data_IF_584345009006
#
_entry.id   IF_584345009006
#
_cell.length_a   1.000
_cell.length_b   1.000
_cell.length_c   1.000
_cell.angle_alpha   90.00
_cell.angle_beta   90.00
_cell.angle_gamma   90.00
#
_symmetry.space_group_name_H-M   'P 1'
#
loop_
_entity.id
_entity.type
_entity.pdbx_description
1 polymer ?
#
# COMPACT_ATOMS: atom_id res chain seq x y z
N UNK A 1 -12.14 14.49 -22.08
CA UNK A 1 -10.82 14.70 -21.51
C UNK A 1 -9.94 13.84 -22.64
N UNK A 2 -9.03 14.02 -23.18
CA UNK A 2 -8.11 13.16 -24.25
C UNK A 2 -7.14 12.53 -22.84
N UNK A 3 -7.22 11.06 -22.89
CA UNK A 3 -6.22 10.28 -21.55
C UNK A 3 -4.81 10.75 -21.38
N UNK A 4 -4.32 11.49 -22.47
CA UNK A 4 -3.10 12.47 -21.99
C UNK A 4 -2.91 13.37 -20.77
N UNK A 5 -4.32 14.34 -21.72
CA UNK A 5 -4.56 15.44 -20.61
C UNK A 5 -4.96 14.82 -19.14
N UNK A 6 -5.70 14.03 -18.95
CA UNK A 6 -6.17 13.01 -18.24
C UNK A 6 -4.82 12.65 -16.88
N UNK A 7 -3.91 12.36 -17.58
CA UNK A 7 -2.72 11.66 -17.13
C UNK A 7 -1.81 12.30 -16.65
N UNK A 8 -1.51 14.19 -17.29
CA UNK A 8 -0.97 15.40 -16.81
C UNK A 8 -1.40 15.99 -15.86
N UNK A 9 -3.09 16.27 -15.44
CA UNK A 9 -4.13 16.28 -14.33
C UNK A 9 -3.24 15.55 -13.16
N UNK A 10 -3.56 14.10 -13.80
CA UNK A 10 -3.41 13.97 -12.43
C UNK A 10 -1.65 13.65 -11.70
N UNK A 11 -1.04 13.24 -12.68
CA UNK A 11 0.44 14.04 -12.04
C UNK A 11 1.07 15.37 -11.30
N UNK A 12 -0.25 16.37 -11.54
CA UNK A 12 -0.17 17.82 -11.03
C UNK A 12 -0.67 17.57 -10.02
N UNK A 13 -1.77 16.79 -10.23
CA UNK A 13 -3.00 16.41 -8.82
C UNK A 13 -1.97 16.11 -7.70
N UNK A 14 -1.17 14.84 -8.34
CA UNK A 14 -0.41 14.16 -7.36
C UNK A 14 0.88 14.63 -6.44
N UNK A 15 1.75 15.60 -7.36
CA UNK A 15 2.26 16.57 -6.84
C UNK A 15 2.34 17.68 -5.65
N UNK A 16 1.14 18.02 -6.42
CA UNK A 16 0.48 18.94 -5.53
C UNK A 16 -0.33 18.39 -3.77
N UNK A 17 -0.54 17.18 -4.14
CA UNK A 17 -1.83 16.54 -2.78
C UNK A 17 -2.60 16.60 -2.72
N UNK A 18 -3.20 16.95 -4.00
CA UNK A 18 -4.43 17.84 -3.91
C UNK A 18 -6.43 16.99 -4.58
N UNK A 19 -6.68 16.26 -3.29
CA UNK A 19 -7.72 14.94 -3.30
C UNK A 19 -8.80 15.83 -3.60
N UNK A 20 -9.45 17.02 -3.10
CA UNK A 20 -10.10 17.75 -3.83
C UNK A 20 -10.07 18.01 -5.57
N UNK A 21 -9.14 18.64 -5.75
CA UNK A 21 -9.04 18.38 -7.57
C UNK A 21 -9.39 17.16 -8.51
N UNK A 22 -8.64 15.68 -7.55
CA UNK A 22 -8.71 14.75 -7.85
C UNK A 22 -10.74 13.99 -8.39
N UNK A 23 -11.09 14.51 -6.94
CA UNK A 23 -12.64 13.81 -6.88
C UNK A 23 -13.43 15.07 -7.84
N UNK A 24 -13.04 15.97 -8.57
CA UNK A 24 -13.40 17.04 -9.54
C UNK A 24 -13.01 16.68 -10.88
N UNK A 25 -12.31 15.81 -11.21
CA UNK A 25 -11.75 15.62 -12.26
C UNK A 25 -12.53 14.96 -12.96
N UNK A 26 -12.93 15.42 -14.08
CA UNK A 26 -14.17 14.87 -15.43
C UNK A 26 -13.87 13.32 -15.86
N UNK A 27 -13.78 12.40 -15.51
CA UNK A 27 -13.79 11.54 -15.46
C UNK A 27 -14.39 10.52 -14.68
N UNK A 28 -14.64 8.99 -15.01
CA UNK A 28 -14.94 8.10 -14.02
C UNK A 28 -14.31 7.85 -13.09
N UNK A 29 -15.07 7.47 -12.07
CA UNK A 29 -14.23 6.63 -10.73
C UNK A 29 -13.32 5.60 -11.21
N UNK A 30 -13.58 4.49 -12.03
CA UNK A 30 -13.12 3.18 -12.67
C UNK A 30 -11.62 4.18 -13.96
N UNK A 31 -12.08 5.45 -14.16
CA UNK A 31 -11.34 6.12 -14.71
C UNK A 31 -10.06 6.20 -14.27
N UNK A 32 -10.15 7.34 -12.90
CA UNK A 32 -9.29 7.42 -12.41
C UNK A 32 -8.16 6.76 -11.78
N UNK A 33 -9.40 5.35 -10.81
CA UNK A 33 -8.68 4.54 -10.72
C UNK A 33 -7.19 3.52 -11.35
N UNK A 34 -7.60 3.38 -12.82
CA UNK A 34 -7.01 3.11 -13.77
C UNK A 34 -5.49 3.79 -13.89
N UNK A 35 -5.99 5.26 -13.88
CA UNK A 35 -4.93 5.92 -14.31
C UNK A 35 -3.94 5.75 -12.95
N UNK A 36 -4.47 6.15 -11.95
CA UNK A 36 -3.42 5.62 -10.56
C UNK A 36 -2.64 4.75 -10.55
N UNK A 37 -3.47 3.71 -11.00
CA UNK A 37 -2.13 2.55 -11.32
C UNK A 37 -1.02 2.91 -11.51
N UNK A 38 -1.13 2.94 -12.34
CA UNK A 38 0.11 3.87 -13.43
C UNK A 38 1.01 4.47 -12.71
N UNK A 39 0.58 5.43 -11.61
CA UNK A 39 1.67 6.34 -11.51
C UNK A 39 1.84 5.53 -10.07
N UNK A 40 1.76 4.66 -9.45
CA UNK A 40 1.88 3.36 -8.55
C UNK A 40 3.18 2.75 -8.87
N UNK A 41 3.66 2.77 -10.34
CA UNK A 41 4.79 2.86 -10.93
C UNK A 41 5.69 4.06 -11.42
N UNK A 42 5.52 4.60 -11.01
CA UNK A 42 6.13 6.29 -11.14
C UNK A 42 7.62 5.77 -10.83
N UNK A 43 8.36 6.71 -11.59
CA UNK A 43 9.85 7.11 -11.03
C UNK A 43 10.43 7.65 -9.73
N UNK A 44 9.26 8.52 -9.79
CA UNK A 44 9.57 9.51 -8.85
C UNK A 44 8.93 8.90 -7.77
N UNK A 45 9.59 8.58 -6.42
CA UNK A 45 9.00 7.83 -5.00
C UNK A 45 7.86 8.63 -4.26
N UNK A 46 8.01 9.70 -4.09
CA UNK A 46 6.71 10.78 -3.75
C UNK A 46 5.74 10.51 -4.65
N UNK A 47 6.00 10.59 -5.95
CA UNK A 47 4.41 10.24 -6.63
C UNK A 47 3.83 9.13 -6.57
N UNK A 48 4.88 8.20 -6.89
CA UNK A 48 4.27 7.11 -6.24
C UNK A 48 3.37 6.44 -4.99
N UNK A 49 4.00 7.21 -3.74
CA UNK A 49 3.40 7.10 -2.58
C UNK A 49 2.15 7.93 -2.45
N UNK A 50 2.19 9.14 -2.79
CA UNK A 50 1.02 9.32 -3.26
C UNK A 50 -0.24 9.01 -3.89
N UNK A 51 0.53 8.46 -5.04
CA UNK A 51 -0.61 7.91 -6.28
C UNK A 51 -1.09 6.15 -5.77
N UNK A 52 -0.21 5.60 -4.44
CA UNK A 52 -1.15 4.67 -3.62
C UNK A 52 -2.08 5.73 -2.49
N UNK A 53 -1.40 6.73 -2.00
CA UNK A 53 -2.65 7.68 -0.67
C UNK A 53 -3.97 7.80 -1.67
N UNK A 54 -3.85 8.30 -2.99
CA UNK A 54 -4.83 8.58 -3.57
C UNK A 54 -5.69 7.11 -4.28
N UNK A 55 -5.46 6.18 -4.22
CA UNK A 55 -5.77 4.98 -4.28
C UNK A 55 -6.56 4.55 -3.36
N UNK A 56 -6.35 5.04 -2.39
CA UNK A 56 -7.34 4.99 -0.76
C UNK A 56 -8.40 5.43 -0.96
N UNK A 57 -8.52 6.75 -1.17
CA UNK A 57 -8.76 8.03 -0.93
C UNK A 57 -10.14 7.94 -2.19
N UNK A 58 -9.65 7.89 -3.05
CA UNK A 58 -10.71 7.60 -4.59
C UNK A 58 -11.37 6.27 -4.06
N UNK A 59 -10.88 5.39 -3.69
CA UNK A 59 -11.78 4.06 -3.26
C UNK A 59 -12.83 4.49 -2.16
N UNK A 60 -12.38 4.98 -1.16
CA UNK A 60 -13.23 5.66 -0.24
C UNK A 60 -14.10 6.68 -0.79
N UNK A 61 -14.05 7.39 -1.72
CA UNK A 61 -15.09 8.59 -2.19
C UNK A 61 -16.04 7.61 -3.19
N UNK A 62 -15.89 5.92 -3.34
CA UNK A 62 -16.82 5.74 -4.70
C UNK A 62 -17.50 4.68 -3.67
N UNK A 63 -17.45 4.46 -2.30
CA UNK A 63 -18.63 3.66 -1.19
C UNK A 63 -19.91 4.33 -1.69
N UNK A 64 -20.97 3.32 -1.57
CA UNK A 64 -20.78 2.09 -1.74
C UNK A 64 -20.69 1.38 -2.64
N UNK A 65 -20.39 1.61 -3.74
CA UNK A 65 -20.04 1.11 -5.92
C UNK A 65 -18.49 0.52 -5.26
N UNK A 66 -18.37 -0.50 -5.02
CA UNK A 66 -17.25 -1.25 -5.40
C UNK A 66 -16.65 -2.03 -6.36
N UNK A 67 -17.41 -2.25 -7.43
CA UNK A 67 -16.83 -2.60 -9.09
C UNK A 67 -15.85 -2.65 -9.15
N UNK A 68 -15.55 -0.91 -9.29
CA UNK A 68 -13.84 -0.21 -9.92
C UNK A 68 -13.13 -1.03 -9.14
N UNK A 69 -13.47 -0.67 -7.83
CA UNK A 69 -12.38 -1.02 -6.75
C UNK A 69 -11.78 -1.93 -6.34
N UNK A 70 -13.09 -3.26 -6.54
CA UNK A 70 -12.64 -4.24 -7.04
C UNK A 70 -11.75 -5.27 -7.83
N UNK A 71 -12.08 -4.44 -9.12
CA UNK A 71 -11.26 -4.47 -10.56
C UNK A 71 -9.56 -4.17 -9.86
N UNK A 72 -9.69 -2.94 -9.63
CA UNK A 72 -8.29 -2.64 -9.35
C UNK A 72 -7.62 -3.32 -8.33
N UNK A 73 -7.97 -3.59 -7.30
CA UNK A 73 -7.42 -4.61 -6.24
C UNK A 73 -7.22 -6.48 -6.79
N UNK A 74 -7.81 -6.64 -7.53
CA UNK A 74 -7.53 -8.14 -8.82
C UNK A 74 -6.51 -7.77 -9.41
N UNK A 75 -6.23 -6.59 -10.26
CA UNK A 75 -5.22 -6.30 -11.25
C UNK A 75 -4.33 -5.63 -10.31
N UNK A 76 -4.28 -5.45 -9.20
CA UNK A 76 -2.74 -5.59 -8.52
C UNK A 76 -2.14 -6.95 -7.70
N UNK A 77 -3.30 -8.18 -7.64
CA UNK A 77 -3.28 -9.35 -7.12
C UNK A 77 -2.72 -10.36 -8.55
N UNK A 78 -2.83 -9.86 -9.91
CA UNK A 78 -2.63 -9.75 -11.02
C UNK A 78 -1.23 -9.60 -11.06
N UNK A 79 -0.86 -8.39 -10.82
CA UNK A 79 0.16 -8.34 -11.17
C UNK A 79 1.53 -8.94 -9.85
N UNK A 80 0.99 -9.26 -9.13
CA UNK A 80 1.90 -10.12 -8.58
C UNK A 80 2.07 -11.52 -8.55
N UNK A 81 1.22 -11.97 -9.12
CA UNK A 81 1.57 -13.23 -10.03
C UNK A 81 1.86 -13.83 -11.10
N UNK A 82 2.40 -12.56 -11.85
CA UNK A 82 2.47 -12.61 -13.27
C UNK A 82 4.00 -12.97 -12.96
N UNK A 83 4.28 -13.80 -13.60
CA UNK A 83 5.39 -14.63 -14.35
C UNK A 83 6.65 -14.02 -15.20
N UNK A 84 5.84 -13.23 -16.25
CA UNK A 84 5.88 -11.93 -17.56
C UNK A 84 6.83 -11.36 -17.06
N UNK A 85 7.14 -10.96 -15.74
CA UNK A 85 8.02 -9.65 -14.88
C UNK A 85 7.65 -8.32 -15.12
N UNK A 86 6.29 -7.87 -15.46
CA UNK A 86 5.60 -7.04 -15.39
C UNK A 86 5.23 -6.56 -13.76
N UNK A 87 5.79 -6.96 -12.95
CA UNK A 87 5.31 -6.74 -11.50
C UNK A 87 4.99 -5.29 -10.94
N UNK A 88 4.34 -4.78 -10.85
CA UNK A 88 3.72 -3.94 -9.80
C UNK A 88 4.28 -4.38 -8.40
N UNK A 89 5.86 -3.55 -7.99
CA UNK A 89 6.19 -3.89 -6.48
C UNK A 89 5.47 -2.95 -5.78
N UNK A 90 5.20 -2.44 -5.87
CA UNK A 90 4.36 -1.56 -4.84
C UNK A 90 2.62 -1.47 -4.63
N UNK A 91 2.59 -3.22 -5.55
CA UNK A 91 0.99 -3.88 -4.94
C UNK A 91 0.37 -3.88 -3.91
N UNK A 92 1.16 -4.41 -2.91
CA UNK A 92 0.81 -4.67 -1.84
C UNK A 92 0.29 -3.79 -0.39
N UNK A 93 1.33 -2.37 -0.90
CA UNK A 93 0.81 -1.03 -0.20
C UNK A 93 -0.16 -0.31 -1.03
N UNK A 94 -0.32 -0.20 -2.34
CA UNK A 94 -1.63 -0.12 -2.97
C UNK A 94 -3.07 -0.86 -2.32
N UNK A 95 -2.86 -1.98 -2.43
CA UNK A 95 -3.87 -2.88 -1.70
C UNK A 95 -4.18 -2.51 -0.37
N UNK A 96 -3.07 -2.18 0.54
CA UNK A 96 -3.54 -2.09 1.91
C UNK A 96 -3.99 -0.61 2.02
N UNK A 97 -3.54 -0.04 1.14
CA UNK A 97 -3.83 1.49 1.73
C UNK A 97 -5.84 1.58 1.18
N UNK A 98 -5.72 0.78 0.09
CA UNK A 98 -7.46 0.72 -0.16
C UNK A 98 -8.02 0.24 0.99
N UNK A 99 -8.15 -1.14 1.41
CA UNK A 99 -8.07 -1.55 2.25
C UNK A 99 -8.68 -0.88 4.17
N UNK A 100 -7.46 -0.36 3.89
CA UNK A 100 -7.59 0.68 5.32
C UNK A 100 -8.70 1.63 5.18
N UNK A 101 -9.01 2.26 4.09
CA UNK A 101 -9.81 2.92 3.76
C UNK A 101 -11.46 2.81 3.20
N UNK A 102 -11.36 1.17 2.86
CA UNK A 102 -12.82 0.41 2.65
C UNK A 102 -12.64 -0.48 3.23
N UNK A 103 -12.79 -1.09 4.51
CA UNK A 103 -13.34 -1.72 5.76
C UNK A 103 -14.48 -2.72 4.71
N UNK A 104 -14.60 -2.39 4.47
CA UNK A 104 -16.29 -3.30 3.85
C UNK A 104 -15.21 -4.63 2.97
N UNK A 105 -14.23 -4.12 2.03
CA UNK A 105 -13.73 -4.81 1.41
C UNK A 105 -12.27 -6.30 1.86
N UNK A 106 -12.47 -5.49 3.60
CA UNK A 106 -11.51 -6.15 4.10
C UNK A 106 -11.42 -8.18 4.46
N UNK A 107 -12.65 -8.35 4.31
CA UNK A 107 -13.46 -10.13 4.07
C UNK A 107 -12.67 -10.41 3.18
N UNK A 108 -13.02 -9.99 1.83
CA UNK A 108 -12.42 -10.61 0.35
C UNK A 108 -10.86 -10.59 0.13
N UNK A 109 -10.55 -9.31 0.45
CA UNK A 109 -9.35 -9.53 0.29
C UNK A 109 -8.02 -9.24 1.11
N UNK A 110 -8.01 -9.10 2.90
CA UNK A 110 -6.63 -8.60 3.56
C UNK A 110 -6.28 -9.88 4.13
N UNK A 111 -7.01 -11.15 4.02
CA UNK A 111 -6.60 -12.77 3.98
C UNK A 111 -5.21 -12.63 3.13
N UNK A 112 -5.02 -12.29 2.02
CA UNK A 112 -4.14 -12.67 0.62
C UNK A 112 -2.60 -11.66 1.28
N UNK A 113 -2.44 -10.67 2.21
CA UNK A 113 -1.72 -10.11 1.96
C UNK A 113 -0.57 -10.70 2.91
N UNK A 114 -0.86 -11.33 4.08
CA UNK A 114 0.45 -11.99 4.56
C UNK A 114 1.52 -13.42 4.14
N UNK A 115 0.78 -13.36 2.67
CA UNK A 115 1.21 -14.91 1.77
C UNK A 115 2.57 -14.06 1.05
N UNK A 116 2.10 -12.62 1.24
CA UNK A 116 3.39 -11.71 0.38
C UNK A 116 4.73 -11.44 1.03
N UNK A 117 4.80 -11.31 2.72
CA UNK A 117 5.46 -11.30 3.50
C UNK A 117 6.86 -12.04 3.02
N UNK A 118 6.84 -13.17 2.62
CA UNK A 118 8.20 -13.99 1.96
C UNK A 118 7.96 -14.10 0.72
N UNK A 119 7.51 -13.48 -0.28
CA UNK A 119 7.70 -13.57 -1.68
C UNK A 119 8.53 -12.20 -2.19
N UNK A 120 9.48 -12.29 -2.93
CA UNK A 120 10.08 -11.41 -3.24
C UNK A 120 9.58 -11.20 -4.43
N UNK A 121 9.54 -9.85 -5.20
CA UNK A 121 9.93 -8.36 -4.23
C UNK A 121 8.75 -7.53 -3.09
N UNK A 122 8.29 -8.57 -2.85
CA UNK A 122 6.58 -8.09 -1.86
C UNK A 122 6.72 -7.66 -0.72
N UNK A 123 7.81 -8.38 -0.33
CA UNK A 123 7.55 -8.69 1.16
C UNK A 123 7.67 -7.23 2.06
N UNK A 124 8.68 -6.54 1.90
CA UNK A 124 8.39 -4.86 2.65
C UNK A 124 7.45 -4.16 2.82
N UNK A 125 6.81 -4.47 1.27
CA UNK A 125 5.14 -3.89 0.95
C UNK A 125 3.54 -4.54 1.03
N UNK A 126 3.84 -5.85 1.98
CA UNK A 126 3.05 -6.68 2.69
C UNK A 126 3.30 -6.26 3.79
N UNK A 127 4.08 -6.06 4.54
CA UNK A 127 4.23 -5.80 5.79
C UNK A 127 4.06 -4.33 6.16
N UNK A 128 4.27 -3.28 5.03
CA UNK A 128 3.73 -2.43 5.06
C UNK A 128 2.22 -1.82 5.18
N UNK A 129 1.91 -2.83 4.40
CA UNK A 129 0.15 -2.90 4.23
C UNK A 129 -0.52 -3.38 5.29
N UNK A 130 0.03 -4.43 5.84
CA UNK A 130 -0.55 -5.25 7.14
C UNK A 130 -0.68 -3.97 8.74
N UNK A 131 0.79 -3.41 8.42
CA UNK A 131 0.93 -2.34 9.20
C UNK A 131 -0.24 -1.16 8.86
N UNK A 132 -0.44 -0.59 8.24
CA UNK A 132 -1.54 0.40 7.57
C UNK A 132 -3.09 -0.39 7.68
N UNK A 133 -3.09 -1.61 7.66
CA UNK A 133 -4.79 -2.40 8.10
C UNK A 133 -4.43 -2.20 9.72
N UNK A 134 -3.70 -2.74 10.53
CA UNK A 134 -3.37 -2.53 11.86
C UNK A 134 -4.02 -1.21 12.58
N UNK A 135 -3.03 -0.28 11.87
CA UNK A 135 -3.47 1.09 12.44
C UNK A 135 -4.74 1.67 12.03
N UNK A 136 -5.96 1.09 11.23
CA UNK A 136 -6.74 1.41 10.49
C UNK A 136 -7.74 0.40 11.71
N UNK A 137 -7.55 0.19 12.32
CA UNK A 137 -8.27 -0.91 13.59
C UNK A 137 -8.63 -2.50 12.68
N UNK A 138 -8.07 -2.82 11.88
CA UNK A 138 -7.78 -4.41 11.63
C UNK A 138 -6.27 -5.00 11.54
N UNK A 139 -6.18 -5.56 12.40
CA UNK A 139 -5.00 -6.37 12.89
C UNK A 139 -5.15 -8.06 12.19
N UNK A 140 -3.65 -8.22 11.59
CA UNK A 140 -3.45 -9.26 10.78
C UNK A 140 -4.23 -10.40 12.02
N UNK A 141 -4.06 -11.58 12.04
CA UNK A 141 -4.43 -12.99 12.32
C UNK A 141 -2.63 -13.29 12.63
N UNK A 142 -2.58 -13.36 14.74
CA UNK A 142 -1.30 -13.86 14.69
C UNK A 142 -0.38 -15.30 14.29
N UNK A 143 -1.49 -16.32 13.45
CA UNK A 143 -0.67 -17.35 13.14
C UNK A 143 -0.37 -16.85 11.47
N UNK A 144 -0.99 -15.87 11.12
CA UNK A 144 -0.53 -15.76 9.57
C UNK A 144 0.91 -14.99 9.66
N UNK A 145 1.54 -14.54 11.19
CA UNK A 145 3.02 -13.47 11.11
C UNK A 145 3.48 -14.72 11.36
N UNK A 146 3.29 -15.75 11.24
CA UNK A 146 4.53 -16.94 11.89
C UNK A 146 5.91 -16.78 11.30
N UNK A 147 6.93 -16.70 11.70
CA UNK A 147 7.98 -16.38 10.94
C UNK A 147 8.40 -14.85 10.79
N UNK A 148 7.68 -14.07 11.40
CA UNK A 148 7.64 -12.61 10.98
C UNK A 148 8.80 -12.11 11.67
N UNK A 149 9.67 -12.79 13.33
CA UNK A 149 10.72 -12.60 13.79
C UNK A 149 11.93 -12.89 13.17
N UNK A 150 12.04 -13.74 12.27
CA UNK A 150 13.30 -13.78 11.21
C UNK A 150 13.81 -12.75 10.23
N UNK A 151 12.85 -11.58 10.20
CA UNK A 151 13.12 -10.74 9.47
C UNK A 151 13.33 -9.36 10.54
N UNK A 152 13.60 -9.28 11.66
CA UNK A 152 13.81 -8.76 12.62
C UNK A 152 15.14 -8.07 12.85
N UNK A 153 15.83 -9.23 12.25
CA UNK A 153 17.79 -8.56 12.05
C UNK A 153 17.78 -8.90 10.54
N UNK A 154 17.21 -8.45 9.53
CA UNK A 154 17.22 -8.92 8.39
C UNK A 154 18.50 -7.57 7.67
N UNK A 155 19.00 -7.59 6.72
CA UNK A 155 20.34 -6.68 6.15
C UNK A 155 19.48 -5.50 5.67
N UNK A 156 18.32 -5.45 4.76
CA UNK A 156 17.78 -4.79 4.14
C UNK A 156 17.05 -4.00 5.30
N UNK A 157 17.15 -2.34 5.73
CA UNK A 157 16.70 -1.86 7.23
C UNK A 157 15.05 -1.26 6.86
N UNK A 158 14.46 -1.36 5.67
CA UNK A 158 13.00 -1.09 5.74
C UNK A 158 12.62 -2.49 5.88
N UNK A 159 13.00 -3.57 5.66
CA UNK A 159 12.33 -4.76 6.44
C UNK A 159 12.18 -4.89 7.67
N UNK A 160 13.47 -4.92 7.80
CA UNK A 160 13.78 -4.90 9.33
C UNK A 160 12.87 -3.99 10.20
N UNK A 161 12.51 -2.93 9.97
CA UNK A 161 11.85 -1.94 10.78
C UNK A 161 10.33 -1.98 10.67
N UNK A 162 9.74 -2.66 9.19
CA UNK A 162 8.36 -2.54 9.04
C UNK A 162 8.08 -3.99 9.38
N UNK A 163 8.78 -5.23 9.30
CA UNK A 163 8.85 -6.44 10.86
C UNK A 163 8.47 -6.30 12.15
N UNK A 164 9.32 -5.01 12.76
CA UNK A 164 9.27 -4.91 13.98
C UNK A 164 8.25 -4.26 14.49
N UNK A 165 7.73 -2.99 13.61
CA UNK A 165 6.05 -1.91 12.95
C UNK A 165 4.87 -3.25 13.67
N UNK A 166 5.01 -4.13 12.48
CA UNK A 166 4.19 -5.31 12.64
C UNK A 166 3.98 -5.72 14.00
N UNK A 167 5.01 -6.25 14.06
CA UNK A 167 5.23 -7.01 15.40
C UNK A 167 4.05 -6.35 16.78
N UNK A 168 4.66 -5.09 16.71
CA UNK A 168 3.89 -4.03 17.77
C UNK A 168 2.90 -3.95 17.74
N UNK A 169 2.44 -3.50 16.20
CA UNK A 169 0.88 -3.70 16.13
C UNK A 169 0.13 -4.09 16.14
N UNK A 170 0.17 -6.03 16.34
CA UNK A 170 0.07 -6.56 16.64
C UNK A 170 0.20 -7.61 17.63
N UNK A 171 0.59 -6.85 18.69
CA UNK A 171 0.72 -7.03 20.20
C UNK A 171 1.89 -8.11 20.44
N UNK A 172 2.56 -8.48 19.65
CA UNK A 172 3.53 -9.86 19.45
C UNK A 172 4.99 -9.10 20.38
N UNK A 173 5.52 -10.54 21.15
CA UNK A 173 6.55 -9.86 21.98
C UNK A 173 7.71 -11.31 21.11
N UNK A 174 8.99 -10.10 20.98
CA UNK A 174 10.03 -11.07 20.55
C UNK A 174 10.57 -12.14 21.49
N UNK A 175 11.34 -12.88 20.79
CA UNK A 175 11.63 -13.81 21.22
C UNK A 175 12.68 -13.56 22.39
N UNK A 176 13.32 -12.34 22.11
CA UNK A 176 14.80 -11.95 22.08
C UNK A 176 14.81 -10.62 22.40
N UNK A 177 15.60 -9.77 23.26
CA UNK A 177 15.60 -8.52 23.02
C UNK A 177 17.01 -8.37 22.74
N UNK A 178 17.57 -6.92 22.21
CA UNK A 178 18.90 -6.62 21.35
C UNK A 178 18.94 -6.27 20.30
N UNK A 179 17.76 -6.20 19.27
CA UNK A 179 17.71 -6.07 17.73
C UNK A 179 18.47 -4.56 17.84
N UNK A 180 19.22 -4.69 16.86
CA UNK A 180 19.69 -3.03 16.53
C UNK A 180 18.94 -2.27 16.50
N UNK A 181 18.71 -0.76 16.56
CA UNK A 181 17.86 0.25 15.45
C UNK A 181 18.37 0.32 14.48
N UNK A 182 17.02 0.69 13.55
CA UNK A 182 17.48 0.56 11.88
C UNK A 182 16.20 1.95 11.80
N UNK A 183 17.04 2.48 10.94
CA UNK A 183 16.19 3.97 9.80
C UNK A 183 16.18 3.48 8.76
N UNK A 184 14.36 4.14 7.91
CA UNK A 184 14.74 3.41 6.60
C UNK A 184 13.19 4.49 6.29
N UNK A 185 13.62 4.92 5.24
CA UNK A 185 12.93 5.68 4.23
C UNK A 185 11.08 5.17 4.39
N UNK A 186 10.46 6.06 4.83
CA UNK A 186 8.95 5.51 4.61
C UNK A 186 7.78 6.70 4.31
N UNK A 187 6.73 6.33 3.73
CA UNK A 187 5.62 7.07 3.26
C UNK A 187 4.94 7.27 4.41
N UNK A 188 4.81 9.21 5.20
CA UNK A 188 3.81 9.07 5.77
C UNK A 188 2.18 9.33 5.66
N UNK A 189 1.11 8.64 5.50
CA UNK A 189 0.05 9.44 4.85
C UNK A 189 -0.31 10.60 5.34
N UNK A 190 -0.43 10.58 6.49
CA UNK A 190 -0.78 11.90 7.48
C UNK A 190 -0.60 13.05 7.15
N UNK A 191 0.84 13.62 6.72
CA UNK A 191 1.80 14.33 6.18
C UNK A 191 1.79 14.38 4.77
N UNK A 192 1.54 13.11 4.03
CA UNK A 192 1.69 13.13 2.55
C UNK A 192 3.29 13.43 1.77
N UNK A 193 4.30 12.76 3.38
CA UNK A 193 5.98 12.96 2.86
C UNK A 193 6.33 11.75 3.05
N UNK A 194 7.92 11.82 2.51
CA UNK A 194 8.82 10.47 3.04
C UNK A 194 9.64 11.17 4.27
N UNK A 195 9.54 10.07 5.01
CA UNK A 195 10.54 10.32 6.41
C UNK A 195 10.91 9.19 6.71
N UNK A 196 11.85 9.42 7.73
CA UNK A 196 12.86 8.48 8.43
C UNK A 196 12.01 7.70 9.24
N UNK A 197 11.75 6.84 9.37
CA UNK A 197 10.99 5.95 10.28
C UNK A 197 12.28 5.17 10.84
N UNK A 198 12.01 4.76 12.37
CA UNK A 198 13.07 3.78 13.40
C UNK A 198 12.01 2.79 14.01
#
# INVERSE_FOLDING_TARGET
VRRRERYDAIRDILTRRDWDALEKLPATGGQILRALMLFVQDNGALVRWRAVEALGVKAKALFPEDRAVREVIRSFIWTMCDESGNLCRMAPEAIGEILAMRPDLRPEFAHLLPQYMVEEPFESGAMWALCRLAEAGHAADPDSLRGLEACFGHKEPRRAGLSRRLARLAGLKPSRAGYPPVSFEDYDPSTGTLKMAT
#
